data_IF_506506247629
#
_entry.id   IF_506506247629
#
_cell.length_a   1.000
_cell.length_b   1.000
_cell.length_c   1.000
_cell.angle_alpha   90.00
_cell.angle_beta   90.00
_cell.angle_gamma   90.00
#
_symmetry.space_group_name_H-M   'P 1'
#
loop_
_entity.id
_entity.type
_entity.pdbx_description
1 polymer ?
#
# COMPACT_ATOMS: atom_id res chain seq x y z
N UNK A 1 -14.35 -14.43 -18.98
CA UNK A 1 -14.28 -13.36 -17.92
C UNK A 1 -13.63 -13.30 -16.76
N UNK A 2 -12.40 -12.50 -16.27
CA UNK A 2 -11.73 -13.37 -15.61
C UNK A 2 -12.59 -12.74 -13.62
N UNK A 3 -12.42 -13.80 -13.08
CA UNK A 3 -12.71 -13.68 -11.61
C UNK A 3 -11.68 -13.81 -11.34
N UNK A 4 -10.92 -13.12 -11.68
CA UNK A 4 -9.69 -12.84 -10.43
C UNK A 4 -8.82 -11.51 -9.67
N UNK A 5 -9.97 -10.66 -10.07
CA UNK A 5 -9.38 -9.09 -9.20
C UNK A 5 -9.41 -8.95 -7.92
N UNK A 6 -10.50 -9.73 -6.98
CA UNK A 6 -10.46 -9.83 -5.49
C UNK A 6 -9.44 -10.81 -5.32
N UNK A 7 -8.79 -11.61 -5.26
CA UNK A 7 -8.02 -12.88 -4.80
C UNK A 7 -6.76 -11.66 -5.31
N UNK A 8 -6.14 -11.10 -6.17
CA UNK A 8 -4.96 -10.61 -6.62
C UNK A 8 -5.00 -9.20 -5.33
N UNK A 9 -6.63 -8.45 -5.22
CA UNK A 9 -6.16 -7.71 -4.60
C UNK A 9 -5.96 -7.78 -2.58
N UNK A 10 -6.74 -9.04 -2.46
CA UNK A 10 -6.04 -9.77 -0.59
C UNK A 10 -4.92 -10.33 -0.74
N UNK A 11 -4.37 -10.29 -1.80
CA UNK A 11 -2.45 -10.93 -2.24
C UNK A 11 -1.83 -10.12 -1.86
N UNK A 12 -2.48 -8.58 -2.64
CA UNK A 12 -1.45 -7.22 -2.47
C UNK A 12 -1.52 -7.04 -0.83
N UNK A 13 -3.31 -7.15 -0.05
CA UNK A 13 -3.26 -6.28 1.19
C UNK A 13 -2.50 -7.34 2.20
N UNK A 14 -2.51 -8.65 2.39
CA UNK A 14 -1.38 -9.75 2.83
C UNK A 14 0.07 -9.28 3.06
N UNK A 15 0.08 -9.06 1.66
CA UNK A 15 1.72 -8.76 1.22
C UNK A 15 1.72 -7.33 2.35
N UNK A 16 1.01 -6.22 1.79
CA UNK A 16 1.40 -5.17 2.72
C UNK A 16 1.49 -5.28 4.20
N UNK A 17 0.54 -5.82 4.95
CA UNK A 17 0.44 -6.38 6.21
C UNK A 17 1.39 -7.32 6.80
N UNK A 18 2.33 -7.90 6.23
CA UNK A 18 3.61 -8.91 6.25
C UNK A 18 5.07 -8.16 5.95
N UNK A 19 4.83 -6.76 4.90
CA UNK A 19 5.91 -5.69 4.99
C UNK A 19 5.72 -4.93 5.66
N UNK A 20 4.97 -4.23 6.39
CA UNK A 20 4.77 -3.72 7.23
C UNK A 20 4.72 -3.68 8.57
N UNK A 21 4.53 -4.87 9.01
CA UNK A 21 3.68 -5.90 10.64
C UNK A 21 2.99 -5.23 10.86
N UNK A 22 1.80 -4.58 10.15
CA UNK A 22 0.39 -4.05 10.63
C UNK A 22 -0.88 -4.96 10.04
N UNK A 23 -2.29 -4.76 11.09
CA UNK A 23 -3.16 -5.19 10.20
C UNK A 23 -4.18 -4.19 9.92
N UNK A 24 -4.97 -4.69 8.54
CA UNK A 24 -5.04 -3.59 7.85
C UNK A 24 -6.46 -3.53 8.73
N UNK A 25 -7.41 -4.27 8.61
CA UNK A 25 -7.94 -4.14 9.45
C UNK A 25 -7.97 -2.97 10.84
N UNK A 26 -7.12 -3.05 11.78
CA UNK A 26 -6.94 -2.49 13.08
C UNK A 26 -6.85 -1.19 12.38
N UNK A 27 -5.79 -0.59 11.18
CA UNK A 27 -5.98 0.13 10.70
C UNK A 27 -6.62 1.04 10.09
N UNK A 28 -7.82 0.39 9.55
CA UNK A 28 -9.12 0.64 8.78
C UNK A 28 -9.54 1.38 10.12
N UNK A 29 -9.80 0.73 11.67
CA UNK A 29 -10.63 0.82 12.66
C UNK A 29 -9.90 1.79 13.40
N UNK A 30 -9.05 2.50 13.47
CA UNK A 30 -8.46 3.31 13.80
C UNK A 30 -8.83 4.87 13.39
N UNK A 31 -8.62 4.86 11.82
CA UNK A 31 -9.13 6.27 11.32
C UNK A 31 -9.01 6.44 9.88
N UNK A 32 -9.70 5.07 9.22
CA UNK A 32 -10.28 4.70 7.90
C UNK A 32 -8.94 4.89 7.28
N UNK A 33 -7.60 4.24 7.70
CA UNK A 33 -6.46 3.93 6.38
C UNK A 33 -6.13 5.23 6.57
N UNK A 34 -6.08 6.30 6.56
CA UNK A 34 -5.71 7.58 6.55
C UNK A 34 -4.08 7.80 7.01
N UNK A 35 -3.44 7.50 8.11
CA UNK A 35 -2.61 7.43 7.96
C UNK A 35 -1.43 6.70 7.64
N UNK A 36 -2.01 5.25 7.36
CA UNK A 36 -1.09 4.36 6.65
C UNK A 36 -1.22 4.72 5.05
N UNK A 37 -2.24 5.20 4.32
CA UNK A 37 -2.43 5.77 2.81
C UNK A 37 -1.12 7.21 3.16
N UNK A 38 -0.89 7.53 3.75
CA UNK A 38 0.07 8.78 3.87
C UNK A 38 1.44 8.06 3.97
N UNK A 39 1.81 7.35 4.20
CA UNK A 39 2.73 6.39 4.82
C UNK A 39 3.40 6.00 3.35
N UNK A 40 2.53 5.51 2.41
CA UNK A 40 3.09 5.47 1.10
C UNK A 40 2.92 6.55 -0.05
N UNK A 41 2.81 8.08 0.84
CA UNK A 41 3.04 8.78 0.15
C UNK A 41 4.46 9.21 -0.65
N UNK A 42 4.87 9.50 -1.86
CA UNK A 42 5.76 9.33 -2.29
C UNK A 42 6.11 10.65 -3.23
N UNK A 43 6.48 11.47 -3.25
CA UNK A 43 6.27 12.76 -4.30
C UNK A 43 7.89 12.12 -5.57
N UNK A 44 7.84 13.15 -6.63
CA UNK A 44 8.63 13.57 -7.39
C UNK A 44 10.09 13.73 -6.82
N UNK A 45 9.99 14.66 -5.83
CA UNK A 45 10.92 15.35 -4.92
C UNK A 45 11.67 14.33 -4.13
N UNK A 46 10.76 13.63 -3.67
CA UNK A 46 11.28 12.35 -2.80
C UNK A 46 12.33 11.31 -3.46
N UNK A 47 12.01 11.22 -4.71
CA UNK A 47 12.94 10.36 -5.78
C UNK A 47 14.17 10.83 -6.06
N UNK A 48 13.92 12.13 -6.45
CA UNK A 48 14.97 12.79 -7.19
C UNK A 48 16.35 12.59 -5.67
N UNK A 49 15.13 13.09 -4.26
CA UNK A 49 16.20 12.61 -3.14
C UNK A 49 16.64 11.25 -2.82
N UNK A 50 16.62 10.43 -3.81
CA UNK A 50 16.84 8.92 -3.54
C UNK A 50 16.26 8.96 -1.57
N UNK A 51 15.01 9.32 -1.35
CA UNK A 51 14.32 9.13 -0.18
C UNK A 51 14.04 7.04 0.06
N UNK A 52 14.53 7.12 1.35
CA UNK A 52 14.05 5.46 1.42
C UNK A 52 12.66 5.30 1.71
N UNK A 53 12.42 4.16 0.45
CA UNK A 53 10.79 3.56 1.01
C UNK A 53 10.65 3.50 2.51
N UNK A 54 9.64 3.17 3.42
CA UNK A 54 9.40 3.24 4.53
C UNK A 54 9.76 1.60 5.04
N UNK A 55 9.94 1.55 6.26
CA UNK A 55 10.79 0.42 6.96
C UNK A 55 9.45 -0.55 6.54
N UNK A 56 10.08 -1.60 6.17
CA UNK A 56 9.65 -2.78 5.64
C UNK A 56 8.92 -2.88 4.08
N UNK A 57 8.97 -1.49 3.84
CA UNK A 57 9.07 -1.69 2.17
C UNK A 57 10.05 -1.83 1.57
N UNK A 58 10.43 -2.94 0.69
CA UNK A 58 11.49 -3.21 -0.24
C UNK A 58 11.15 -3.94 -1.22
N UNK A 59 11.98 -2.64 -1.98
CA UNK A 59 12.05 -2.80 -3.83
C UNK A 59 12.98 -3.25 -4.05
N UNK A 60 13.44 -3.98 -5.12
CA UNK A 60 14.18 -4.86 -5.70
C UNK A 60 15.17 -3.74 -6.19
N UNK A 61 16.31 -4.10 -6.56
CA UNK A 61 17.51 -3.19 -7.48
C UNK A 61 17.19 -3.06 -8.94
N UNK A 62 16.56 -1.70 -9.10
CA UNK A 62 16.55 -1.16 -10.33
C UNK A 62 14.62 -0.87 -9.96
N UNK A 63 13.79 -1.23 -9.30
CA UNK A 63 12.86 -1.03 -9.59
C UNK A 63 12.29 0.50 -9.28
N UNK A 64 11.25 0.86 -10.16
CA UNK A 64 10.73 2.08 -9.79
C UNK A 64 10.19 2.29 -8.46
N UNK A 65 10.59 3.00 -7.26
CA UNK A 65 10.49 2.96 -6.33
C UNK A 65 9.01 3.87 -6.16
N UNK A 66 8.72 4.87 -6.52
CA UNK A 66 7.42 5.54 -7.39
C UNK A 66 6.00 5.16 -7.22
N UNK A 67 6.28 4.40 -8.69
CA UNK A 67 5.33 3.58 -9.21
C UNK A 67 4.87 2.42 -8.03
N UNK A 68 5.82 1.81 -7.73
CA UNK A 68 5.95 0.83 -6.37
C UNK A 68 5.21 1.34 -5.45
N UNK A 69 5.39 2.63 -4.64
CA UNK A 69 4.98 3.13 -3.62
C UNK A 69 3.27 3.53 -3.48
N UNK A 70 3.30 4.40 -5.20
CA UNK A 70 2.07 4.35 -5.75
C UNK A 70 0.80 3.28 -6.24
N UNK A 71 1.06 2.23 -6.48
CA UNK A 71 0.61 0.73 -6.57
C UNK A 71 0.95 0.59 -5.56
N UNK A 72 1.00 0.53 -4.25
CA UNK A 72 0.81 0.23 -2.62
C UNK A 72 -0.37 0.79 -2.12
N UNK A 73 -0.30 2.28 -2.04
CA UNK A 73 -1.07 3.58 -2.37
C UNK A 73 -2.50 2.98 -2.73
N UNK A 74 -2.69 2.58 -3.84
CA UNK A 74 -4.23 2.18 -5.00
C UNK A 74 -4.51 0.58 -4.43
N UNK A 75 -4.03 0.09 -4.03
CA UNK A 75 -3.90 -1.28 -3.20
C UNK A 75 -4.71 -0.99 -1.76
N UNK A 76 -3.90 0.01 -0.59
CA UNK A 76 -4.62 -0.11 0.18
C UNK A 76 -5.84 1.27 0.04
N UNK A 77 -6.09 2.30 -0.95
CA UNK A 77 -7.19 2.87 -0.82
C UNK A 77 -8.42 1.58 -1.42
N UNK A 78 -8.31 1.09 -2.29
CA UNK A 78 -9.47 -0.12 -2.63
C UNK A 78 -9.82 -0.75 -1.47
N UNK A 79 -8.95 -1.28 -0.46
CA UNK A 79 -9.01 -2.20 0.49
C UNK A 79 -9.98 -1.60 1.61
N UNK A 80 -9.82 -0.34 1.71
CA UNK A 80 -10.58 0.60 2.56
C UNK A 80 -11.71 1.16 2.31
N UNK A 81 -11.88 0.97 0.71
CA UNK A 81 -13.25 1.47 0.30
C UNK A 81 -14.15 0.44 0.07
N UNK A 82 -13.26 -1.20 -0.07
CA UNK A 82 -14.34 -2.15 0.24
C UNK A 82 -14.59 -2.64 1.76
N UNK A 83 -13.74 -1.80 2.72
CA UNK A 83 -14.55 -2.13 4.00
C UNK A 83 -15.23 -1.09 4.57
N UNK A 84 -15.42 0.80 3.82
CA UNK A 84 -16.74 1.28 3.81
C UNK A 84 -17.86 1.05 2.99
N UNK A 85 -17.64 -0.05 2.25
CA UNK A 85 -18.79 -0.55 1.84
C UNK A 85 -19.85 -1.71 1.88
N UNK A 86 -18.59 -2.43 3.13
CA UNK A 86 -19.75 -3.35 3.46
C UNK A 86 -19.70 -3.14 5.34
#
# INVERSE_FOLDING_TARGET
MGKHPIADALSRCKRLESSLQIDLDREFLNDQGERLISVFEYSTEDEKNNRQPPKGIQFESGSNIKNGMASLRSAGKKYFEFCRSN
#
